data_IF_399653634216
#
_entry.id   IF_399653634216
#
_cell.length_a   1.000
_cell.length_b   1.000
_cell.length_c   1.000
_cell.angle_alpha   90.00
_cell.angle_beta   90.00
_cell.angle_gamma   90.00
#
_symmetry.space_group_name_H-M   'P 1'
#
loop_
_entity.id
_entity.type
_entity.pdbx_description
1 polymer ?
#
# COMPACT_ATOMS: atom_id res chain seq x y z
N UNK A 1 25.35 5.85 -10.32
CA UNK A 1 23.72 5.14 -11.00
C UNK A 1 23.75 3.91 -10.09
N UNK A 2 23.25 3.99 -8.42
CA UNK A 2 23.02 3.30 -7.82
C UNK A 2 21.68 2.65 -7.59
N UNK A 3 20.92 1.83 -8.55
CA UNK A 3 19.45 1.11 -8.11
C UNK A 3 19.78 0.07 -6.87
N UNK A 4 18.97 0.59 -6.16
CA UNK A 4 19.24 -0.16 -4.61
C UNK A 4 17.62 -1.07 -4.51
N UNK A 5 18.08 -2.07 -4.94
CA UNK A 5 16.93 -3.32 -4.53
C UNK A 5 16.13 -3.29 -3.17
N UNK A 6 14.59 -2.62 -3.41
CA UNK A 6 14.17 -2.69 -2.41
C UNK A 6 13.64 -3.64 -1.48
N UNK A 7 12.91 -4.57 -2.66
CA UNK A 7 12.46 -5.81 -2.61
C UNK A 7 13.25 -6.86 -3.25
N UNK A 8 14.07 -7.56 -2.17
CA UNK A 8 14.65 -9.14 -2.34
C UNK A 8 13.73 -10.12 -3.40
N UNK A 9 12.53 -10.46 -2.75
CA UNK A 9 11.86 -11.59 -3.01
C UNK A 9 11.28 -11.43 -4.71
N UNK A 10 11.00 -10.09 -5.22
CA UNK A 10 10.06 -9.73 -6.41
C UNK A 10 11.51 -8.77 -7.39
N UNK A 11 12.69 -8.51 -6.32
CA UNK A 11 13.41 -7.67 -7.15
C UNK A 11 12.97 -6.71 -7.63
N UNK A 12 12.26 -5.64 -6.61
CA UNK A 12 11.97 -4.31 -7.18
C UNK A 12 13.20 -3.44 -6.42
N UNK A 13 13.08 -2.40 -7.36
CA UNK A 13 14.37 -1.20 -7.08
C UNK A 13 13.60 -0.32 -6.63
N UNK A 14 14.37 0.55 -5.58
CA UNK A 14 13.93 1.88 -5.58
C UNK A 14 13.38 3.16 -6.55
N UNK A 15 13.66 3.09 -7.86
CA UNK A 15 13.10 3.46 -9.22
C UNK A 15 11.87 3.23 -9.09
N UNK A 16 11.77 2.18 -9.50
CA UNK A 16 10.03 1.56 -9.34
C UNK A 16 9.24 1.81 -8.32
N UNK A 17 9.68 1.60 -7.46
CA UNK A 17 8.86 2.04 -6.52
C UNK A 17 8.49 3.28 -6.77
N UNK A 18 9.53 4.52 -6.84
CA UNK A 18 9.78 5.89 -7.04
C UNK A 18 8.48 6.31 -8.05
N UNK A 19 8.69 5.58 -9.48
CA UNK A 19 7.35 4.94 -10.13
C UNK A 19 6.51 5.07 -10.34
N UNK A 20 5.95 3.90 -9.66
CA UNK A 20 4.86 3.74 -9.05
C UNK A 20 4.10 4.99 -8.25
N UNK A 21 4.91 5.18 -7.38
CA UNK A 21 4.52 6.41 -6.28
C UNK A 21 3.96 7.89 -7.20
N UNK A 22 4.77 8.15 -7.99
CA UNK A 22 4.47 9.26 -9.16
C UNK A 22 3.35 8.91 -10.06
N UNK A 23 3.09 7.39 -10.58
CA UNK A 23 1.68 7.39 -11.17
C UNK A 23 0.19 6.92 -10.16
N UNK A 24 0.57 7.57 -8.93
CA UNK A 24 -0.56 7.46 -7.94
C UNK A 24 -0.91 6.35 -6.84
N UNK A 25 0.30 5.55 -6.92
CA UNK A 25 0.69 4.68 -5.68
C UNK A 25 1.30 5.27 -4.29
N UNK A 26 -0.04 5.97 -3.82
CA UNK A 26 0.61 6.39 -2.73
C UNK A 26 0.71 5.94 -1.30
N UNK A 27 0.09 4.57 -1.33
CA UNK A 27 0.41 3.46 -0.05
C UNK A 27 1.17 2.36 -0.06
N UNK A 28 2.14 1.96 0.95
CA UNK A 28 2.85 0.78 0.70
C UNK A 28 1.53 -0.59 -0.14
N UNK A 29 0.63 -0.35 0.12
CA UNK A 29 -0.50 -1.34 -0.39
C UNK A 29 -0.76 -1.10 -1.86
N UNK A 30 -1.29 -0.24 -2.02
CA UNK A 30 -1.32 0.38 -3.69
C UNK A 30 0.24 0.23 -4.18
N UNK A 31 1.64 0.37 -4.08
CA UNK A 31 2.87 -0.50 -4.50
C UNK A 31 2.94 -1.96 -4.47
N UNK A 32 2.32 -2.59 -3.35
CA UNK A 32 2.31 -3.90 -3.68
C UNK A 32 1.14 -4.72 -4.70
N UNK A 33 0.08 -3.78 -4.68
CA UNK A 33 -0.65 -4.12 -5.51
C UNK A 33 -0.12 -3.81 -7.28
N UNK A 34 0.49 -2.95 -7.95
CA UNK A 34 1.44 -2.72 -8.44
C UNK A 34 2.56 -3.39 -8.77
N UNK A 35 3.38 -3.86 -7.89
CA UNK A 35 4.55 -4.56 -8.01
C UNK A 35 4.87 -5.58 -7.12
N UNK A 36 3.91 -5.99 -6.42
CA UNK A 36 3.84 -7.42 -5.40
C UNK A 36 4.94 -6.78 -4.27
N UNK A 37 5.56 -6.21 -4.38
CA UNK A 37 6.64 -5.74 -3.44
C UNK A 37 5.62 -5.85 -1.92
N UNK A 38 6.25 -6.60 -0.75
CA UNK A 38 5.46 -6.38 0.04
C UNK A 38 4.85 -7.65 0.66
N UNK A 39 4.34 -8.92 -0.33
CA UNK A 39 3.30 -9.89 -0.14
C UNK A 39 3.71 -11.37 0.35
N UNK A 40 5.22 -10.99 0.51
CA UNK A 40 5.97 -11.97 0.64
C UNK A 40 6.41 -11.88 1.95
N UNK A 41 7.96 -12.01 2.40
CA UNK A 41 8.45 -11.89 3.47
C UNK A 41 8.18 -10.46 4.41
N UNK A 42 7.51 -9.53 3.45
CA UNK A 42 7.26 -8.13 4.29
C UNK A 42 8.38 -7.17 4.82
N UNK A 43 9.71 -7.39 5.01
CA UNK A 43 10.84 -6.83 5.22
C UNK A 43 11.18 -5.45 4.51
N UNK A 44 10.27 -5.53 3.33
CA UNK A 44 10.81 -3.99 2.37
C UNK A 44 9.39 -3.32 2.89
N UNK A 45 8.79 -3.23 3.61
CA UNK A 45 7.52 -2.46 3.80
C UNK A 45 7.68 -1.06 4.18
N UNK A 46 8.72 -1.40 5.61
CA UNK A 46 8.79 -0.20 6.23
C UNK A 46 10.05 0.69 5.18
N UNK A 47 10.37 0.30 4.53
CA UNK A 47 11.71 0.80 3.69
C UNK A 47 11.10 1.38 2.52
N UNK A 48 9.82 0.68 1.82
CA UNK A 48 8.77 1.83 1.37
C UNK A 48 8.35 2.70 1.53
N UNK A 49 7.78 2.75 2.94
CA UNK A 49 6.90 3.78 3.77
C UNK A 49 7.69 4.82 4.12
N UNK A 50 9.24 4.32 4.09
CA UNK A 50 9.74 5.38 4.37
C UNK A 50 10.30 6.48 2.79
N UNK A 51 10.50 5.60 1.50
CA UNK A 51 10.56 6.18 0.53
C UNK A 51 9.29 7.00 0.12
N UNK A 52 8.49 6.78 0.51
CA UNK A 52 7.20 7.50 0.11
C UNK A 52 6.46 8.40 1.17
N UNK A 53 7.56 8.54 2.31
CA UNK A 53 7.37 9.69 3.18
C UNK A 53 6.39 9.59 4.19
N UNK A 54 6.33 9.87 5.59
CA UNK A 54 5.35 10.04 6.23
C UNK A 54 4.79 11.00 6.35
N UNK A 55 3.49 10.59 5.11
CA UNK A 55 2.38 11.45 5.57
C UNK A 55 1.89 12.54 4.52
N UNK A 56 2.68 12.69 3.25
CA UNK A 56 2.24 13.63 1.99
C UNK A 56 1.59 13.16 0.95
N UNK A 57 0.90 11.53 1.29
CA UNK A 57 -0.15 11.20 0.37
C UNK A 57 -1.33 11.69 1.10
N UNK A 58 -2.38 12.67 0.23
CA UNK A 58 -3.42 13.30 0.81
C UNK A 58 -4.99 12.39 1.03
N UNK A 59 -4.32 11.44 1.96
CA UNK A 59 -5.40 9.98 2.32
C UNK A 59 -6.91 10.65 2.70
N UNK A 60 -7.10 11.34 2.66
CA UNK A 60 -8.77 12.08 3.01
C UNK A 60 -9.18 12.61 1.69
N UNK A 61 -8.87 12.28 0.51
CA UNK A 61 -9.32 13.30 -0.67
C UNK A 61 -9.79 11.77 -1.25
N UNK A 62 -8.86 10.36 -1.12
CA UNK A 62 -9.07 9.15 -2.08
C UNK A 62 -9.52 8.26 -1.69
N UNK A 63 -9.84 8.05 0.02
CA UNK A 63 -11.43 7.53 0.19
C UNK A 63 -12.22 7.54 0.04
N UNK A 64 -12.58 9.07 -0.46
CA UNK A 64 -13.94 8.99 -1.21
C UNK A 64 -14.32 8.26 -2.33
N UNK A 65 -13.39 8.16 -3.50
CA UNK A 65 -13.41 8.04 -4.98
C UNK A 65 -13.24 6.19 -4.76
N UNK A 66 -13.78 5.44 -4.38
CA UNK A 66 -13.99 3.98 -4.01
C UNK A 66 -13.29 3.22 -5.17
N UNK A 67 -12.49 2.26 -5.10
CA UNK A 67 -12.72 0.74 -5.37
C UNK A 67 -11.78 -0.24 -4.45
N UNK A 68 -12.40 -1.12 -4.05
CA UNK A 68 -11.76 -2.07 -3.21
C UNK A 68 -11.47 -2.60 -2.08
N UNK A 69 -12.10 -1.80 -0.78
CA UNK A 69 -12.22 -2.08 0.03
C UNK A 69 -13.17 -2.26 1.18
N UNK A 70 -13.73 -2.78 0.75
CA UNK A 70 -15.69 -3.47 1.45
C UNK A 70 -15.48 -4.51 1.67
N UNK A 71 -14.08 -5.25 2.56
CA UNK A 71 -14.35 -6.64 3.22
C UNK A 71 -13.95 -6.23 4.63
N UNK A 72 -15.23 -6.32 5.63
CA UNK A 72 -14.57 -5.95 6.67
C UNK A 72 -15.35 -4.59 6.90
N UNK A 73 -16.52 -4.89 7.38
CA UNK A 73 -17.85 -3.43 7.96
C UNK A 73 -19.37 -4.01 7.61
N UNK A 74 -19.98 -5.31 8.46
CA UNK A 74 -20.80 -5.20 8.89
C UNK A 74 -21.34 -6.56 10.03
N UNK A 75 -21.10 -6.49 11.21
CA UNK A 75 -21.54 -7.29 12.01
C UNK A 75 -22.47 -5.68 12.88
N UNK A 76 -23.56 -5.72 12.41
CA UNK A 76 -24.89 -5.34 13.51
C UNK A 76 -24.74 -6.27 14.79
N UNK A 77 -24.67 -5.89 15.42
CA UNK A 77 -24.88 -6.47 16.73
C UNK A 77 -26.00 -6.08 17.20
N UNK A 78 -27.43 -6.68 17.47
CA UNK A 78 -28.46 -5.83 18.55
C UNK A 78 -29.75 -6.92 18.88
N UNK A 79 -29.77 -7.56 19.70
CA UNK A 79 -31.61 -8.26 20.01
C UNK A 79 -32.63 -8.91 19.41
N UNK A 80 -33.21 -9.59 20.17
CA UNK A 80 -33.68 -10.03 21.36
C UNK A 80 -34.57 -11.56 21.12
N UNK A 81 -35.00 -11.92 22.62
CA UNK A 81 -35.56 -12.99 22.93
C UNK A 81 -36.82 -13.41 22.25
N UNK A 82 -37.27 -14.91 22.18
CA UNK A 82 -38.54 -15.19 22.48
C UNK A 82 -38.61 -16.52 22.43
#
# INVERSE_FOLDING_TARGET
>A
MNRVYVCSCFGITDKQVKEHAAAGACTPRQIASATKAGTDCGSCVRTIQGILGRGTCPRRELLDQGETGAVLAAAPRLAEAA
#
